data_IF_641320368240
#
_entry.id   IF_641320368240
#
_cell.length_a   1.000
_cell.length_b   1.000
_cell.length_c   1.000
_cell.angle_alpha   90.00
_cell.angle_beta   90.00
_cell.angle_gamma   90.00
#
_symmetry.space_group_name_H-M   'P 1'
#
loop_
_entity.id
_entity.type
_entity.pdbx_description
1 polymer ?
#
# COMPACT_ATOMS: atom_id res chain seq x y z
N UNK A 1 -21.35 22.82 1.55
CA UNK A 1 -22.26 23.40 2.43
C UNK A 1 -22.02 24.78 2.73
N UNK A 2 -22.90 25.38 3.10
CA UNK A 2 -23.26 26.79 3.03
C UNK A 2 -22.46 27.25 4.48
N UNK A 3 -22.09 28.14 4.40
CA UNK A 3 -21.38 28.86 5.64
C UNK A 3 -21.48 29.04 6.55
N UNK A 4 -23.09 29.36 6.48
CA UNK A 4 -23.90 29.65 7.38
C UNK A 4 -24.15 28.38 8.44
N UNK A 5 -24.20 27.49 7.66
CA UNK A 5 -24.65 26.18 8.35
C UNK A 5 -23.51 25.52 8.72
N UNK A 6 -22.18 25.65 8.76
CA UNK A 6 -20.63 25.55 9.22
C UNK A 6 -21.21 26.25 10.27
N UNK A 7 -21.20 27.49 10.64
CA UNK A 7 -21.10 28.04 11.50
C UNK A 7 -21.95 27.63 12.82
N UNK A 8 -23.22 27.66 12.49
CA UNK A 8 -24.25 27.57 13.58
C UNK A 8 -23.90 25.69 14.29
N UNK A 9 -23.36 24.91 13.76
CA UNK A 9 -23.19 23.86 14.26
C UNK A 9 -21.58 23.70 14.59
N UNK A 10 -20.97 24.28 14.49
CA UNK A 10 -19.27 24.86 15.48
C UNK A 10 -18.52 24.36 14.56
N UNK A 11 -18.87 24.10 13.03
CA UNK A 11 -18.12 23.22 12.14
C UNK A 11 -16.86 23.67 11.00
N UNK A 12 -16.79 25.36 11.42
CA UNK A 12 -16.29 26.03 10.89
C UNK A 12 -14.62 25.80 10.47
N UNK A 13 -13.87 25.37 11.42
CA UNK A 13 -12.85 24.48 11.85
C UNK A 13 -12.58 23.27 10.95
N UNK A 14 -13.69 22.59 10.39
CA UNK A 14 -12.76 21.09 9.85
C UNK A 14 -12.33 21.24 8.37
N UNK A 15 -11.52 20.74 8.21
CA UNK A 15 -11.11 20.48 7.27
C UNK A 15 -11.72 20.70 5.86
N UNK A 16 -11.62 21.19 4.80
CA UNK A 16 -12.55 21.04 3.55
C UNK A 16 -12.45 19.69 3.26
N UNK A 17 -12.89 19.27 2.69
CA UNK A 17 -13.16 17.71 2.00
C UNK A 17 -12.16 18.12 0.51
N UNK A 18 -11.02 17.58 0.70
CA UNK A 18 -10.15 17.81 -0.62
C UNK A 18 -9.05 16.47 -0.38
N UNK A 19 -8.51 16.11 -1.66
CA UNK A 19 -7.98 15.02 -1.66
C UNK A 19 -8.46 14.34 -2.52
N UNK A 20 -7.68 13.13 -3.38
CA UNK A 20 -7.87 12.44 -4.37
C UNK A 20 -8.78 11.66 -3.61
N UNK A 21 -9.49 11.22 -2.82
CA UNK A 21 -10.70 10.74 -2.61
C UNK A 21 -11.87 11.13 -2.66
N UNK A 22 -11.69 12.13 -3.10
CA UNK A 22 -12.93 13.41 -2.72
C UNK A 22 -13.22 13.60 -4.69
N UNK A 23 -12.21 13.15 -5.12
CA UNK A 23 -12.14 13.41 -7.18
C UNK A 23 -12.59 12.38 -7.70
N UNK A 24 -11.99 11.11 -7.52
CA UNK A 24 -11.83 9.88 -7.96
C UNK A 24 -12.12 8.47 -7.05
N UNK A 25 -13.59 7.84 -7.12
CA UNK A 25 -13.71 6.39 -6.47
C UNK A 25 -13.01 6.18 -6.35
N UNK A 26 -11.97 5.38 -7.38
CA UNK A 26 -11.44 4.74 -7.43
C UNK A 26 -9.78 4.81 -6.31
N UNK A 27 -9.72 5.56 -5.83
CA UNK A 27 -8.82 6.21 -4.66
C UNK A 27 -9.32 6.37 -3.58
N UNK A 28 -10.83 6.09 -3.56
CA UNK A 28 -11.32 5.44 -2.11
C UNK A 28 -10.46 4.41 -1.02
N UNK A 29 -10.68 4.38 0.25
CA UNK A 29 -10.54 3.48 0.61
C UNK A 29 -10.62 2.09 0.11
N UNK A 30 -9.70 1.06 -0.01
CA UNK A 30 -10.19 -0.52 -0.57
C UNK A 30 -10.50 -0.17 -2.24
N UNK A 31 -10.38 1.42 -2.63
CA UNK A 31 -10.35 1.29 -4.03
C UNK A 31 -9.60 0.93 -5.26
N UNK A 32 -9.46 1.07 -6.39
CA UNK A 32 -9.03 0.23 -7.17
C UNK A 32 -7.70 1.04 -7.92
N UNK A 33 -7.80 2.31 -7.80
CA UNK A 33 -6.34 2.81 -7.79
C UNK A 33 -5.14 2.40 -7.80
N UNK A 34 -4.50 1.60 -8.82
CA UNK A 34 -3.00 1.51 -8.84
C UNK A 34 -2.09 2.23 -7.88
N UNK A 35 -1.68 3.31 -8.01
CA UNK A 35 -0.48 3.99 -7.24
C UNK A 35 -1.22 4.14 -5.34
N UNK A 36 -2.63 3.59 -5.27
CA UNK A 36 -2.91 3.73 -4.14
C UNK A 36 -3.02 2.23 -3.73
N UNK A 37 -3.01 1.80 -4.36
CA UNK A 37 -2.93 -0.32 -3.92
C UNK A 37 -1.54 -0.53 -4.03
N UNK A 38 -0.82 0.09 -4.55
CA UNK A 38 0.63 -0.33 -4.63
C UNK A 38 1.15 0.30 -2.91
N UNK A 39 0.97 1.65 -2.31
CA UNK A 39 1.09 1.54 -1.17
C UNK A 39 0.26 1.11 -0.25
N UNK A 40 -0.41 0.69 -0.05
CA UNK A 40 -1.39 -0.34 0.75
C UNK A 40 -0.22 -1.82 0.80
N UNK A 41 0.17 -2.21 -0.48
CA UNK A 41 1.06 -3.59 -0.48
C UNK A 41 2.05 -3.37 -0.72
N UNK A 42 2.86 -2.09 0.18
CA UNK A 42 3.99 -1.74 -0.07
C UNK A 42 4.81 -2.98 1.31
N UNK A 43 4.33 -2.88 1.82
CA UNK A 43 4.64 -3.41 3.61
C UNK A 43 4.96 -5.32 3.02
N UNK A 44 3.89 -5.83 2.58
CA UNK A 44 3.71 -7.22 1.72
C UNK A 44 4.70 -7.62 0.66
N UNK A 45 4.69 -6.75 -0.26
CA UNK A 45 5.82 -6.35 -0.63
C UNK A 45 7.12 -6.69 -0.70
N UNK A 46 7.48 -6.02 0.41
CA UNK A 46 8.93 -6.04 0.72
C UNK A 46 8.93 -7.41 1.48
N UNK A 47 8.14 -7.77 2.09
CA UNK A 47 8.33 -9.05 2.89
C UNK A 47 8.58 -10.29 2.15
N UNK A 48 7.75 -10.27 0.82
CA UNK A 48 8.03 -11.38 -0.03
C UNK A 48 9.17 -11.40 -0.80
N UNK A 49 9.35 -10.14 -1.11
CA UNK A 49 10.99 -10.01 -1.41
C UNK A 49 12.10 -10.05 -0.52
N UNK A 50 12.15 -10.41 0.43
CA UNK A 50 13.21 -10.85 1.81
C UNK A 50 12.74 -12.13 1.87
N UNK A 51 11.74 -12.92 1.48
CA UNK A 51 11.38 -14.66 1.63
C UNK A 51 12.35 -14.65 0.40
N UNK A 52 11.98 -13.80 -1.06
CA UNK A 52 12.25 -14.86 -2.15
C UNK A 52 13.87 -15.20 -1.40
N UNK A 53 14.07 -13.87 -1.46
CA UNK A 53 16.20 -13.82 -1.49
C UNK A 53 16.33 -15.41 -0.40
N UNK A 54 15.79 -15.60 0.76
CA UNK A 54 16.24 -16.34 1.40
C UNK A 54 15.84 -17.98 0.74
N UNK A 55 14.83 -18.02 0.31
CA UNK A 55 14.50 -19.10 -0.84
C UNK A 55 15.68 -19.27 -1.69
N UNK A 56 15.76 -18.32 -2.51
CA UNK A 56 17.45 -18.16 -3.36
C UNK A 56 18.64 -19.08 -3.14
N UNK A 57 18.95 -18.38 -2.10
CA UNK A 57 20.02 -18.69 -1.11
C UNK A 57 20.22 -19.83 -1.01
N UNK A 58 18.86 -21.01 0.19
CA UNK A 58 19.03 -21.62 0.31
C UNK A 58 19.07 -22.92 -1.66
N UNK A 59 18.24 -22.65 -2.52
CA UNK A 59 18.61 -23.49 -3.40
C UNK A 59 19.49 -23.52 -3.46
N UNK A 60 20.57 -22.17 -3.86
CA UNK A 60 21.91 -22.14 -4.10
C UNK A 60 22.99 -22.91 -3.64
N UNK A 61 22.66 -23.27 -2.15
CA UNK A 61 23.55 -24.02 -1.44
C UNK A 61 23.26 -25.93 -1.49
N UNK A 62 21.64 -25.91 -1.93
CA UNK A 62 21.42 -27.45 -2.23
C UNK A 62 22.06 -27.63 -3.50
N UNK A 63 22.23 -26.80 -4.82
CA UNK A 63 22.56 -27.11 -6.00
C UNK A 63 24.48 -27.24 -5.44
N UNK A 64 24.94 -26.12 -5.31
CA UNK A 64 26.18 -26.50 -4.28
C UNK A 64 26.29 -27.84 -3.75
N UNK A 65 25.68 -28.48 -2.98
CA UNK A 65 26.22 -29.42 -2.54
C UNK A 65 26.18 -30.83 -3.48
N UNK A 66 24.76 -30.65 -3.97
CA UNK A 66 25.03 -31.62 -5.19
C UNK A 66 25.77 -31.93 -6.30
N UNK A 67 26.16 -30.69 -6.54
CA UNK A 67 27.19 -30.94 -7.34
C UNK A 67 28.85 -31.62 -6.44
N UNK A 68 28.91 -31.35 -5.56
CA UNK A 68 30.04 -31.55 -5.03
C UNK A 68 30.13 -33.14 -4.51
N UNK A 69 28.90 -33.76 -4.64
CA UNK A 69 28.58 -35.54 -4.09
C UNK A 69 28.42 -35.85 -5.23
N UNK A 70 28.35 -35.32 -6.56
CA UNK A 70 28.38 -36.14 -7.90
C UNK A 70 29.62 -36.03 -8.84
#
# INVERSE_FOLDING_TARGET
MSPNKAIEHGKEHRRPYRGSKAVDYTCRNHGTCDWCKSNRMYNEKRELEKMKCRLTDFQQHINEYSNETA
#
